data_IF_248269506970
#
_entry.id   IF_248269506970
#
_cell.length_a   1.000
_cell.length_b   1.000
_cell.length_c   1.000
_cell.angle_alpha   90.00
_cell.angle_beta   90.00
_cell.angle_gamma   90.00
#
_symmetry.space_group_name_H-M   'P 1'
#
loop_
_entity.id
_entity.type
_entity.pdbx_description
1 polymer ?
#
# COMPACT_ATOMS: atom_id res chain seq x y z
N UNK A 1 17.21 16.80 34.85
CA UNK A 1 16.36 15.94 35.24
C UNK A 1 15.08 16.45 34.45
N UNK A 2 15.05 17.58 33.44
CA UNK A 2 13.92 18.24 33.11
C UNK A 2 14.10 18.25 31.31
N UNK A 3 15.29 17.72 30.86
CA UNK A 3 15.49 17.40 29.18
C UNK A 3 14.72 16.14 28.70
N UNK A 4 13.79 15.76 29.49
CA UNK A 4 13.02 14.28 28.67
C UNK A 4 11.44 14.56 28.66
N UNK A 5 11.34 15.83 29.35
CA UNK A 5 9.70 16.01 29.25
C UNK A 5 9.38 17.25 27.57
N UNK A 6 10.70 17.86 26.84
CA UNK A 6 10.10 18.50 25.91
C UNK A 6 10.03 17.72 24.56
N UNK A 7 10.33 16.74 24.37
CA UNK A 7 10.17 15.45 23.39
C UNK A 7 9.22 14.70 22.87
N UNK A 8 8.28 14.54 23.80
CA UNK A 8 6.74 13.63 24.28
C UNK A 8 6.48 14.26 23.25
N UNK A 9 5.81 15.14 23.15
CA UNK A 9 4.49 15.59 22.26
C UNK A 9 4.99 15.20 20.10
N UNK A 10 6.82 15.62 20.12
CA UNK A 10 7.17 15.16 19.21
C UNK A 10 7.19 13.59 19.01
N UNK A 11 7.77 12.78 20.04
CA UNK A 11 7.79 11.24 19.82
C UNK A 11 6.12 10.66 19.41
N UNK A 12 5.03 11.61 20.42
CA UNK A 12 3.38 11.03 19.85
C UNK A 12 3.38 11.53 18.19
N UNK A 13 3.57 12.16 17.63
CA UNK A 13 3.57 12.72 16.14
C UNK A 13 4.21 12.15 15.41
N UNK A 14 5.49 11.30 15.81
CA UNK A 14 6.45 10.32 14.69
C UNK A 14 5.39 9.11 15.33
N UNK A 15 4.91 8.52 16.05
CA UNK A 15 4.32 7.50 15.92
C UNK A 15 2.94 7.60 15.58
N UNK A 16 2.45 8.46 15.63
CA UNK A 16 0.84 8.58 14.94
C UNK A 16 0.96 8.62 13.41
N UNK A 17 2.39 9.61 12.92
CA UNK A 17 2.67 9.25 11.84
C UNK A 17 3.05 7.81 10.95
N UNK A 18 3.69 6.80 11.85
CA UNK A 18 4.47 5.71 11.66
C UNK A 18 3.19 4.86 11.65
N UNK A 19 2.02 5.13 12.06
CA UNK A 19 1.18 4.39 12.47
C UNK A 19 0.25 4.69 11.23
N UNK A 20 -0.44 6.06 10.68
CA UNK A 20 -0.98 6.13 9.36
C UNK A 20 0.06 5.84 7.99
N UNK A 21 1.29 5.91 8.09
CA UNK A 21 2.40 5.40 7.01
C UNK A 21 1.88 4.02 6.87
N UNK A 22 1.98 3.14 7.90
CA UNK A 22 1.81 1.47 8.10
C UNK A 22 0.38 1.67 7.60
N UNK A 23 -0.70 2.31 8.05
CA UNK A 23 -2.23 1.83 7.38
C UNK A 23 -2.29 1.79 6.24
N UNK A 24 -1.32 3.21 5.85
CA UNK A 24 -1.60 3.55 4.18
C UNK A 24 -0.64 2.56 3.25
N UNK A 25 0.81 2.26 3.74
CA UNK A 25 1.50 1.06 3.13
C UNK A 25 0.44 -0.12 3.28
N UNK A 26 -0.81 -0.63 4.34
CA UNK A 26 -1.18 -1.68 3.91
C UNK A 26 -2.14 -1.60 3.39
N UNK A 27 -2.97 -0.31 3.07
CA UNK A 27 -3.84 0.02 2.10
C UNK A 27 -3.35 0.04 0.65
N UNK A 28 -2.52 1.08 0.60
CA UNK A 28 -2.14 0.66 -0.52
C UNK A 28 -1.24 -0.62 -1.36
N UNK A 29 -1.11 -1.39 -0.71
CA UNK A 29 -0.33 -2.52 -1.11
C UNK A 29 -1.54 -3.30 -0.81
N UNK A 30 -2.87 -3.66 -0.10
CA UNK A 30 -3.72 -4.50 -0.17
C UNK A 30 -4.02 -4.91 -1.67
N UNK A 31 -3.83 -6.04 -1.82
CA UNK A 31 -4.19 -6.73 -2.92
C UNK A 31 -5.53 -6.40 -3.64
N UNK A 32 -6.28 -6.77 -2.50
CA UNK A 32 -8.37 -6.38 -3.23
C UNK A 32 -8.01 -4.83 -3.31
N UNK A 33 -7.74 -3.70 -2.78
CA UNK A 33 -7.66 -2.27 -3.02
C UNK A 33 -6.96 -2.16 -4.46
N UNK A 34 -5.93 -3.07 -4.90
CA UNK A 34 -5.59 -2.32 -5.87
C UNK A 34 -5.86 -3.04 -7.37
N UNK A 35 -6.39 -4.18 -6.64
CA UNK A 35 -7.65 -4.86 -7.86
C UNK A 35 -8.67 -4.27 -8.36
N UNK A 36 -9.42 -3.64 -7.17
CA UNK A 36 -10.62 -2.81 -7.36
C UNK A 36 -9.92 -1.68 -8.18
N UNK A 37 -9.28 -0.78 -7.40
CA UNK A 37 -8.59 0.32 -8.47
C UNK A 37 -7.90 -0.49 -10.33
N UNK A 38 -7.60 -1.31 -10.92
CA UNK A 38 -7.53 -1.75 -11.92
C UNK A 38 -8.93 -2.08 -12.43
N UNK A 39 -9.56 -2.75 -11.49
CA UNK A 39 -11.08 -3.00 -12.50
C UNK A 39 -11.44 -0.94 -12.68
N UNK A 40 -11.57 -0.60 -11.56
CA UNK A 40 -12.35 0.84 -12.04
C UNK A 40 -11.69 1.71 -13.25
N UNK A 41 -10.55 1.57 -12.85
CA UNK A 41 -9.49 2.27 -14.06
C UNK A 41 -9.88 1.48 -15.89
N UNK A 42 -10.15 0.18 -16.19
CA UNK A 42 -10.70 -0.10 -17.20
C UNK A 42 -12.69 0.40 -17.54
N UNK A 43 -13.23 0.58 -16.34
CA UNK A 43 -14.28 1.33 -16.58
C UNK A 43 -14.15 2.55 -16.79
N UNK A 44 -13.01 3.27 -16.60
CA UNK A 44 -13.04 4.93 -16.71
C UNK A 44 -12.94 4.78 -18.18
N UNK A 45 -11.87 3.89 -18.76
CA UNK A 45 -11.83 3.52 -20.58
C UNK A 45 -12.68 3.57 -20.81
N UNK A 46 -13.21 2.50 -20.47
CA UNK A 46 -14.71 1.89 -21.20
C UNK A 46 -16.07 2.84 -21.12
N UNK A 47 -15.72 3.71 -20.05
CA UNK A 47 -16.56 5.21 -20.49
C UNK A 47 -16.18 6.49 -21.00
N UNK A 48 -14.94 6.39 -21.75
CA UNK A 48 -13.95 7.33 -22.57
C UNK A 48 -13.90 8.42 -21.34
N UNK A 49 -13.54 8.36 -20.03
CA UNK A 49 -13.54 9.51 -19.15
C UNK A 49 -11.92 9.77 -18.98
N UNK A 50 -11.08 8.86 -19.36
CA UNK A 50 -9.83 8.73 -19.74
C UNK A 50 -9.00 8.04 -20.77
N UNK A 51 -8.01 8.90 -21.43
CA UNK A 51 -7.62 8.01 -22.57
C UNK A 51 -6.84 6.82 -22.40
N UNK A 52 -6.41 6.18 -23.59
CA UNK A 52 -5.62 5.06 -23.21
C UNK A 52 -4.39 5.35 -22.68
N UNK A 53 -3.41 6.53 -23.28
CA UNK A 53 -2.69 6.74 -22.70
C UNK A 53 -2.33 6.69 -21.41
N UNK A 54 -3.30 7.70 -20.20
CA UNK A 54 -3.72 7.67 -19.50
C UNK A 54 -4.00 6.85 -18.41
N UNK A 55 -4.56 5.72 -18.88
CA UNK A 55 -4.80 4.45 -18.62
C UNK A 55 -3.76 3.53 -18.48
N UNK A 56 -3.01 3.22 -19.50
CA UNK A 56 -1.80 2.18 -20.06
C UNK A 56 -0.94 2.89 -18.99
N UNK A 57 -0.33 4.04 -17.96
CA UNK A 57 0.46 4.88 -17.52
C UNK A 57 -0.14 4.08 -16.19
N UNK A 58 -1.46 4.65 -15.57
CA UNK A 58 -1.91 4.24 -14.47
C UNK A 58 -1.94 2.67 -13.71
N UNK A 59 -2.02 2.00 -15.11
CA UNK A 59 -2.05 0.44 -14.65
C UNK A 59 -0.59 0.19 -14.93
N UNK A 60 0.18 0.52 -15.05
CA UNK A 60 1.81 -0.01 -14.97
C UNK A 60 1.95 0.14 -13.64
N UNK A 61 1.60 1.42 -13.25
CA UNK A 61 1.84 1.78 -11.44
C UNK A 61 1.17 0.81 -10.68
N UNK A 62 -0.11 0.22 -11.17
CA UNK A 62 -1.10 -0.38 -10.20
C UNK A 62 -0.69 -1.63 -9.98
N UNK A 63 -0.18 -2.30 -11.38
CA UNK A 63 0.61 -3.47 -11.87
C UNK A 63 2.06 -3.95 -10.90
N UNK A 64 2.78 -2.72 -11.29
CA UNK A 64 3.90 -2.99 -10.07
C UNK A 64 3.92 -3.02 -8.81
N UNK A 65 3.07 -2.34 -8.05
CA UNK A 65 2.51 -2.63 -6.91
C UNK A 65 1.63 -3.90 -6.45
N UNK A 66 0.88 -4.72 -7.23
CA UNK A 66 0.73 -5.83 -7.31
C UNK A 66 1.55 -6.44 -7.07
N UNK A 67 2.58 -6.64 -8.19
CA UNK A 67 3.51 -7.29 -7.49
C UNK A 67 4.56 -7.43 -6.81
N UNK A 68 4.76 -5.91 -5.89
CA UNK A 68 5.04 -6.29 -4.93
C UNK A 68 4.10 -6.74 -3.86
N UNK A 69 3.03 -6.37 -3.53
CA UNK A 69 2.21 -7.05 -2.66
C UNK A 69 1.93 -8.21 -2.68
N UNK A 70 1.78 -9.01 -3.28
CA UNK A 70 1.82 -10.45 -4.40
C UNK A 70 3.29 -11.44 -3.82
N UNK A 71 4.26 -10.31 -4.07
CA UNK A 71 5.48 -11.28 -3.47
C UNK A 71 5.82 -11.36 -2.01
N UNK A 72 5.10 -10.12 -1.25
CA UNK A 72 5.46 -9.66 0.45
C UNK A 72 4.59 -11.09 1.05
N UNK A 73 3.00 -10.87 0.63
CA UNK A 73 1.76 -11.98 0.61
C UNK A 73 3.08 -13.52 0.76
N UNK A 74 3.38 -13.94 -0.40
CA UNK A 74 4.04 -15.35 -0.43
C UNK A 74 5.43 -15.29 0.55
N UNK A 75 6.13 -14.17 0.67
CA UNK A 75 7.02 -14.55 1.62
C UNK A 75 6.49 -14.27 3.33
N UNK A 76 5.79 -14.06 3.34
CA UNK A 76 4.74 -14.28 4.78
C UNK A 76 4.11 -15.64 4.66
N UNK A 77 3.74 -16.40 3.88
CA UNK A 77 3.16 -17.40 3.74
C UNK A 77 4.24 -18.48 4.40
N UNK A 78 5.87 -18.24 3.44
CA UNK A 78 6.60 -19.16 3.85
C UNK A 78 7.21 -18.98 5.00
N UNK A 79 7.81 -17.88 5.54
CA UNK A 79 7.85 -17.98 6.83
C UNK A 79 6.92 -18.40 7.93
N UNK A 80 5.51 -18.31 7.53
CA UNK A 80 4.58 -18.87 8.93
C UNK A 80 4.55 -20.68 8.55
N UNK A 81 5.30 -21.14 7.10
CA UNK A 81 4.80 -22.88 7.15
C UNK A 81 6.33 -22.73 7.69
N UNK A 82 7.79 -22.12 7.64
CA UNK A 82 8.69 -22.73 8.53
C UNK A 82 8.82 -22.60 10.17
N UNK A 83 7.89 -21.70 10.77
CA UNK A 83 7.43 -21.96 12.38
C UNK A 83 6.57 -22.69 12.86
N UNK A 84 5.71 -23.59 11.72
CA UNK A 84 5.10 -24.86 12.41
C UNK A 84 6.21 -26.36 11.83
N UNK A 85 6.87 -26.19 11.24
CA UNK A 85 7.45 -27.26 11.40
C UNK A 85 9.08 -27.65 12.93
#
# INVERSE_FOLDING_TARGET
MIHKLFTFPFHALVKLGEKIAEEVDRELYDLGSIQKHLLQLELQLEFEDISIEEYEQKEAELLRRYAIAKAREQAALYSFAEEED
#
